data_IF_772316740282
#
_entry.id   IF_772316740282
#
_cell.length_a   1.000
_cell.length_b   1.000
_cell.length_c   1.000
_cell.angle_alpha   90.00
_cell.angle_beta   90.00
_cell.angle_gamma   90.00
#
_symmetry.space_group_name_H-M   'P 1'
#
loop_
_entity.id
_entity.type
_entity.pdbx_description
1 polymer ?
#
# COMPACT_ATOMS: atom_id res chain seq x y z
N UNK A 1 -25.06 55.65 16.08
CA UNK A 1 -26.02 54.49 15.31
C UNK A 1 -25.24 53.42 16.24
N UNK A 2 -26.11 52.40 16.76
CA UNK A 2 -25.56 51.27 17.30
C UNK A 2 -24.99 49.86 16.45
N UNK A 3 -23.74 49.70 16.28
CA UNK A 3 -23.04 48.82 15.42
C UNK A 3 -23.78 47.56 15.98
N UNK A 4 -24.65 46.63 16.19
CA UNK A 4 -24.97 45.33 16.60
C UNK A 4 -23.57 44.74 16.73
N UNK A 5 -22.58 44.50 17.53
CA UNK A 5 -21.33 43.47 17.77
C UNK A 5 -22.02 42.22 17.61
N UNK A 6 -22.80 41.87 17.05
CA UNK A 6 -23.30 40.04 16.97
C UNK A 6 -23.25 40.33 15.58
N UNK A 7 -22.78 41.45 14.44
CA UNK A 7 -22.83 41.29 13.37
C UNK A 7 -21.71 41.17 12.47
N UNK A 8 -20.12 41.59 13.38
CA UNK A 8 -19.25 41.51 13.04
C UNK A 8 -18.47 40.06 13.97
N UNK A 9 -19.28 39.72 14.43
CA UNK A 9 -19.15 38.29 14.65
C UNK A 9 -19.11 36.70 13.81
N UNK A 10 -20.34 37.16 13.00
CA UNK A 10 -20.66 36.38 12.06
C UNK A 10 -19.98 36.46 10.70
N UNK A 11 -19.91 37.75 10.64
CA UNK A 11 -18.92 38.09 9.37
C UNK A 11 -17.45 37.43 9.59
N UNK A 12 -16.83 37.74 10.41
CA UNK A 12 -15.51 37.20 11.57
C UNK A 12 -15.39 35.93 11.38
N UNK A 13 -16.64 34.84 11.40
CA UNK A 13 -16.45 33.45 11.01
C UNK A 13 -16.91 33.32 10.20
N UNK A 14 -17.38 34.43 8.82
CA UNK A 14 -17.57 33.32 7.88
C UNK A 14 -16.65 33.62 7.24
N UNK A 15 -15.36 35.06 7.42
CA UNK A 15 -14.36 34.64 6.91
C UNK A 15 -13.22 33.78 7.35
N UNK A 16 -13.24 33.36 8.24
CA UNK A 16 -12.63 31.98 8.90
C UNK A 16 -12.80 31.26 8.07
N UNK A 17 -14.01 30.66 8.15
CA UNK A 17 -14.50 29.54 6.98
C UNK A 17 -14.33 29.43 5.74
N UNK A 18 -13.87 30.55 5.20
CA UNK A 18 -13.61 31.26 3.75
C UNK A 18 -11.58 31.66 3.44
N UNK A 19 -11.13 30.99 4.45
CA UNK A 19 -9.31 31.23 4.60
C UNK A 19 -9.21 29.90 4.74
N UNK A 20 -10.22 28.58 4.92
CA UNK A 20 -9.94 27.25 4.35
C UNK A 20 -9.68 27.50 3.03
N UNK A 21 -8.61 28.27 2.31
CA UNK A 21 -7.94 28.18 1.55
C UNK A 21 -7.93 26.77 1.04
N UNK A 22 -8.03 26.54 -0.16
CA UNK A 22 -6.84 24.74 -0.22
C UNK A 22 -5.37 24.90 -0.37
N UNK A 23 -5.17 25.05 1.02
CA UNK A 23 -4.09 24.78 1.17
C UNK A 23 -3.52 23.64 0.71
N UNK A 24 -3.15 22.85 -0.20
CA UNK A 24 -2.46 21.92 -0.56
C UNK A 24 -1.62 21.37 0.73
N UNK A 25 -2.38 20.44 1.68
CA UNK A 25 -1.77 19.99 2.88
C UNK A 25 -0.70 19.10 2.14
N UNK A 26 -0.02 19.85 1.88
CA UNK A 26 1.98 18.99 1.58
C UNK A 26 2.08 17.73 3.23
N UNK A 27 1.67 16.33 2.70
CA UNK A 27 1.51 15.75 3.45
C UNK A 27 3.38 15.16 3.41
N UNK A 28 3.79 15.78 3.96
CA UNK A 28 4.97 15.48 4.40
C UNK A 28 4.94 13.82 4.71
N UNK A 29 5.39 12.95 3.63
CA UNK A 29 5.51 11.89 3.72
C UNK A 29 6.41 11.30 4.29
N UNK A 30 6.01 11.42 5.66
CA UNK A 30 7.05 10.68 6.60
C UNK A 30 7.03 8.98 6.57
N UNK A 31 8.42 9.13 6.33
CA UNK A 31 8.46 7.50 5.19
C UNK A 31 8.57 6.58 6.95
N UNK A 32 7.30 6.09 6.82
CA UNK A 32 7.49 5.26 8.49
C UNK A 32 8.14 3.76 8.14
N UNK A 33 9.48 3.55 8.73
CA UNK A 33 10.60 2.73 8.51
C UNK A 33 9.10 1.90 9.19
N UNK A 34 9.51 0.05 9.19
CA UNK A 34 9.00 -1.07 9.56
C UNK A 34 8.83 -0.63 10.88
N UNK A 35 7.74 -1.34 11.25
CA UNK A 35 7.45 -1.50 12.64
C UNK A 35 7.50 -2.60 13.58
N UNK A 36 8.83 -2.32 14.38
CA UNK A 36 9.24 -3.72 14.89
C UNK A 36 8.73 -3.80 16.56
N UNK A 37 8.69 -4.90 16.85
CA UNK A 37 7.69 -5.10 17.93
C UNK A 37 7.90 -6.64 18.42
N UNK A 38 7.05 -6.65 19.70
CA UNK A 38 6.83 -8.13 20.09
C UNK A 38 4.99 -8.34 20.34
N UNK A 39 5.11 -10.09 19.84
CA UNK A 39 3.93 -10.54 19.67
C UNK A 39 3.19 -11.55 20.59
N UNK A 40 2.33 -11.12 21.54
CA UNK A 40 1.88 -12.08 22.47
C UNK A 40 0.58 -12.80 21.90
N UNK A 41 0.27 -14.12 21.39
CA UNK A 41 -0.30 -15.09 21.35
C UNK A 41 -1.25 -15.58 22.43
N UNK A 42 -2.34 -15.04 22.18
CA UNK A 42 -3.15 -15.09 23.72
C UNK A 42 -4.34 -16.36 23.22
N UNK A 43 -4.76 -16.40 21.82
CA UNK A 43 -5.78 -17.77 21.77
C UNK A 43 -5.37 -18.40 20.55
N UNK A 44 -5.08 -19.86 20.23
CA UNK A 44 -4.93 -20.52 19.00
C UNK A 44 -5.96 -21.63 19.31
N UNK A 45 -6.96 -21.16 18.29
CA UNK A 45 -7.42 -23.09 18.05
C UNK A 45 -7.81 -22.88 16.44
N UNK A 46 -7.06 -23.29 15.74
CA UNK A 46 -7.15 -23.32 14.10
C UNK A 46 -7.24 -24.53 13.82
N UNK A 47 -8.49 -24.99 13.34
CA UNK A 47 -8.99 -26.48 12.63
C UNK A 47 -9.03 -25.97 11.23
N UNK A 48 -8.86 -27.25 10.35
CA UNK A 48 -9.02 -27.00 8.98
C UNK A 48 -10.79 -26.97 8.78
N UNK A 49 -11.48 -27.56 9.49
CA UNK A 49 -12.81 -27.72 9.08
C UNK A 49 -13.29 -26.24 9.53
N UNK A 50 -14.22 -25.08 8.39
CA UNK A 50 -14.10 -24.15 8.47
C UNK A 50 -15.97 -24.48 9.17
N UNK A 51 -16.47 -25.61 9.42
CA UNK A 51 -17.82 -25.75 10.22
C UNK A 51 -17.57 -25.83 11.61
N UNK A 52 -16.09 -26.08 11.96
CA UNK A 52 -16.01 -25.98 13.26
C UNK A 52 -15.36 -24.86 14.36
N UNK A 53 -15.96 -24.56 15.17
CA UNK A 53 -15.11 -23.32 15.57
C UNK A 53 -14.02 -22.52 15.88
N UNK A 54 -13.81 -22.16 15.35
CA UNK A 54 -12.08 -21.75 15.03
C UNK A 54 -11.76 -20.22 15.52
N UNK A 55 -10.62 -20.27 16.62
CA UNK A 55 -10.16 -19.18 16.80
C UNK A 55 -8.79 -18.52 16.55
N UNK A 56 -8.01 -17.22 16.64
CA UNK A 56 -7.05 -16.56 16.95
C UNK A 56 -7.29 -15.50 17.14
N UNK A 57 -6.50 -14.85 18.05
CA UNK A 57 -6.01 -13.88 18.82
C UNK A 57 -4.72 -13.62 19.06
N UNK A 58 -4.29 -12.39 19.01
CA UNK A 58 -3.10 -11.64 19.28
C UNK A 58 -3.07 -10.35 19.55
N UNK A 59 -2.07 -10.06 20.59
CA UNK A 59 -1.27 -8.58 20.88
C UNK A 59 -0.29 -8.81 20.35
N UNK A 60 0.07 -7.22 19.63
CA UNK A 60 1.59 -6.56 19.32
C UNK A 60 1.82 -5.46 19.77
N UNK A 61 3.07 -5.37 20.45
CA UNK A 61 3.68 -4.25 20.83
C UNK A 61 4.43 -3.81 20.39
N UNK A 62 4.75 -2.34 20.20
CA UNK A 62 5.61 -2.05 19.43
C UNK A 62 7.27 -1.90 20.19
N UNK A 63 7.94 -1.65 20.06
CA UNK A 63 9.29 -2.01 20.47
C UNK A 63 9.67 -0.92 21.33
N UNK A 64 9.51 0.05 20.32
CA UNK A 64 9.73 1.42 20.96
C UNK A 64 8.58 2.55 21.12
N UNK A 65 7.92 2.36 21.63
CA UNK A 65 6.23 2.89 21.38
C UNK A 65 5.41 2.34 22.60
N UNK A 66 4.64 3.24 23.44
CA UNK A 66 3.38 2.50 24.11
C UNK A 66 2.11 2.62 22.76
N UNK A 67 2.54 1.62 22.36
CA UNK A 67 1.84 1.00 21.17
C UNK A 67 1.04 0.27 20.75
N UNK A 68 0.35 -0.12 20.40
CA UNK A 68 -0.77 -1.67 20.74
C UNK A 68 -1.29 -1.76 19.59
N UNK A 69 -1.06 -3.13 18.84
CA UNK A 69 -2.64 -3.90 17.75
C UNK A 69 -2.58 -5.32 18.66
N UNK A 70 -4.16 -4.72 18.36
CA UNK A 70 -5.17 -6.09 19.29
C UNK A 70 -5.68 -6.31 17.72
N UNK A 71 -5.66 -7.85 17.66
CA UNK A 71 -6.20 -8.98 16.57
C UNK A 71 -6.76 -10.03 17.19
N UNK A 72 -8.11 -9.85 16.91
CA UNK A 72 -9.07 -11.10 16.65
C UNK A 72 -9.71 -11.91 15.77
N UNK A 73 -9.61 -13.16 15.70
CA UNK A 73 -10.56 -13.58 14.84
C UNK A 73 -10.91 -14.91 15.01
N UNK A 74 -12.59 -14.56 14.77
CA UNK A 74 -12.90 -16.39 15.02
C UNK A 74 -14.16 -16.80 13.22
N UNK A 75 -14.41 -17.96 13.38
CA UNK A 75 -15.05 -18.41 12.78
C UNK A 75 -16.06 -19.01 13.60
N UNK A 76 -17.92 -18.65 12.98
CA UNK A 76 -19.12 -19.36 14.08
C UNK A 76 -19.80 -19.41 12.73
N UNK A 77 -20.98 -20.33 12.37
CA UNK A 77 -21.46 -20.91 11.63
C UNK A 77 -21.08 -20.30 10.17
N UNK A 78 -19.99 -20.73 9.66
CA UNK A 78 -19.37 -20.16 8.03
C UNK A 78 -18.79 -19.47 7.92
N UNK A 79 -19.33 -18.06 9.04
CA UNK A 79 -19.44 -16.49 8.83
C UNK A 79 -17.43 -16.56 9.65
N UNK A 80 -16.64 -15.96 8.92
CA UNK A 80 -15.84 -15.31 9.26
C UNK A 80 -15.79 -13.99 10.29
N UNK A 81 -15.16 -13.51 11.11
CA UNK A 81 -15.38 -12.66 12.04
C UNK A 81 -13.78 -11.97 12.65
N UNK A 82 -13.06 -10.60 11.80
CA UNK A 82 -12.19 -10.17 12.10
C UNK A 82 -12.50 -8.94 12.45
N UNK A 83 -11.20 -9.16 13.58
CA UNK A 83 -11.28 -7.61 14.03
C UNK A 83 -9.86 -6.93 14.74
N UNK A 84 -9.56 -5.62 14.09
CA UNK A 84 -8.35 -4.85 14.59
C UNK A 84 -8.53 -3.97 15.32
N UNK A 85 -8.14 -3.89 16.95
CA UNK A 85 -8.49 -2.51 17.70
C UNK A 85 -6.63 -1.95 17.41
N UNK A 86 -6.66 -0.80 17.91
CA UNK A 86 -5.57 0.10 18.37
C UNK A 86 -5.57 0.94 19.61
N UNK A 87 -4.13 1.21 20.19
CA UNK A 87 -3.86 1.90 21.27
C UNK A 87 -2.88 2.40 21.10
N UNK A 88 -3.08 3.50 21.73
CA UNK A 88 -1.53 4.29 21.78
C UNK A 88 -1.58 5.12 23.70
N UNK A 89 -0.23 4.67 24.08
CA UNK A 89 -0.15 4.83 25.60
C UNK A 89 -1.12 4.45 26.19
N UNK A 90 -1.66 4.83 27.26
CA UNK A 90 -2.73 4.18 28.52
C UNK A 90 -4.16 4.64 27.60
N UNK A 91 -4.18 4.92 27.00
CA UNK A 91 -5.57 5.29 26.01
C UNK A 91 -6.41 3.74 26.36
N UNK A 92 -7.80 3.80 26.16
CA UNK A 92 -8.51 2.69 25.61
C UNK A 92 -8.23 2.02 24.71
N UNK A 93 -8.91 1.33 24.31
CA UNK A 93 -8.41 0.12 22.56
C UNK A 93 -9.83 0.49 21.99
N UNK A 94 -9.21 0.48 20.93
CA UNK A 94 -10.39 1.42 19.86
C UNK A 94 -10.57 0.62 19.03
N UNK A 95 -11.76 -0.16 18.41
CA UNK A 95 -11.32 -1.18 17.30
C UNK A 95 -11.69 -0.13 16.09
N UNK A 96 -10.54 -0.34 14.90
CA UNK A 96 -10.47 0.32 13.43
C UNK A 96 -10.70 -0.11 12.35
N UNK A 97 -10.64 -1.39 13.31
CA UNK A 97 -11.06 -2.39 11.54
C UNK A 97 -12.08 -3.38 11.78
N UNK A 98 -13.30 -3.88 11.28
CA UNK A 98 -13.91 -5.44 11.01
C UNK A 98 -14.29 -5.57 9.90
N UNK A 99 -13.73 -6.68 9.58
CA UNK A 99 -14.23 -7.54 8.49
C UNK A 99 -14.63 -8.99 8.52
N UNK A 100 -16.14 -8.79 7.79
CA UNK A 100 -16.89 -10.00 8.16
C UNK A 100 -17.54 -10.82 6.86
N UNK A 101 -17.48 -12.11 6.78
CA UNK A 101 -17.83 -12.56 5.74
C UNK A 101 -18.21 -14.05 5.73
N UNK A 102 -19.22 -14.16 4.80
CA UNK A 102 -19.63 -15.67 4.78
C UNK A 102 -19.00 -16.64 4.07
N UNK A 103 -18.07 -18.00 4.01
CA UNK A 103 -17.45 -18.66 2.95
C UNK A 103 -18.63 -19.28 1.97
N UNK A 104 -19.82 -19.62 2.72
CA UNK A 104 -20.57 -20.85 1.90
C UNK A 104 -21.24 -19.60 0.81
N UNK A 105 -21.05 -18.49 0.37
CA UNK A 105 -21.51 -17.03 -0.52
C UNK A 105 -20.70 -17.77 -1.67
N UNK A 106 -21.05 -18.68 -2.64
CA UNK A 106 -20.54 -18.92 -3.81
C UNK A 106 -19.20 -17.91 -4.66
N UNK A 107 -18.15 -17.94 -4.54
CA UNK A 107 -17.41 -17.27 -4.96
C UNK A 107 -16.72 -15.73 -4.28
N UNK A 108 -16.77 -15.87 -2.97
CA UNK A 108 -16.28 -15.48 -2.15
C UNK A 108 -14.82 -14.38 -2.50
N UNK A 109 -14.28 -15.30 -3.15
CA UNK A 109 -12.81 -14.83 -3.22
C UNK A 109 -13.03 -13.57 -4.25
N UNK A 110 -13.85 -13.86 -5.37
CA UNK A 110 -14.23 -12.66 -6.55
C UNK A 110 -14.86 -11.69 -5.59
N UNK A 111 -15.55 -11.85 -4.70
CA UNK A 111 -16.16 -10.20 -3.91
C UNK A 111 -15.09 -9.97 -2.50
N UNK A 112 -13.90 -10.32 -2.82
CA UNK A 112 -13.26 -9.63 -1.79
C UNK A 112 -13.11 -8.08 -1.71
N UNK A 113 -12.13 -8.24 -3.10
CA UNK A 113 -11.81 -6.44 -3.57
C UNK A 113 -12.90 -5.28 -2.99
N UNK A 114 -14.56 -6.11 -3.32
CA UNK A 114 -15.27 -5.11 -3.06
C UNK A 114 -15.64 -4.98 -1.80
N UNK A 115 -15.39 -6.26 -0.66
CA UNK A 115 -15.40 -6.01 0.47
C UNK A 115 -14.56 -5.00 1.03
N UNK A 116 -13.05 -5.08 0.62
CA UNK A 116 -11.37 -4.25 0.95
C UNK A 116 -11.95 -2.77 0.64
N UNK A 117 -12.36 -2.68 -0.58
CA UNK A 117 -12.90 -1.25 -1.09
C UNK A 117 -13.91 -0.44 -0.24
N UNK A 118 -14.96 -1.28 0.47
CA UNK A 118 -15.71 -1.00 1.03
C UNK A 118 -15.15 -0.32 2.83
N UNK A 119 -14.38 -1.29 2.83
CA UNK A 119 -13.94 -1.01 4.38
C UNK A 119 -12.85 -0.15 4.14
N UNK A 120 -11.82 -0.15 3.10
CA UNK A 120 -10.86 1.64 2.96
C UNK A 120 -12.20 2.47 3.05
N UNK A 121 -12.77 2.32 2.05
CA UNK A 121 -13.90 3.77 2.45
C UNK A 121 -14.29 4.19 3.97
N UNK A 122 -14.95 2.97 4.60
CA UNK A 122 -14.46 3.07 5.87
C UNK A 122 -13.66 3.45 6.84
N UNK A 123 -12.85 2.92 6.46
CA UNK A 123 -11.47 3.60 7.04
C UNK A 123 -10.96 5.26 6.98
N UNK A 124 -11.38 5.65 5.65
CA UNK A 124 -10.98 6.89 5.52
C UNK A 124 -12.19 8.07 6.05
N UNK A 125 -13.10 7.36 6.32
CA UNK A 125 -14.17 8.61 6.87
C UNK A 125 -14.30 8.16 8.57
N UNK A 126 -13.86 7.25 9.03
CA UNK A 126 -13.12 7.39 11.08
C UNK A 126 -12.07 7.40 11.56
N UNK A 127 -10.78 7.23 10.24
CA UNK A 127 -9.50 7.45 10.89
C UNK A 127 -9.24 8.66 10.20
N UNK A 128 -8.16 9.43 10.68
CA UNK A 128 -6.89 10.51 10.19
C UNK A 128 -6.20 9.44 9.73
N UNK A 129 -5.48 10.22 8.19
CA UNK A 129 -4.87 9.98 7.77
C UNK A 129 -3.21 9.00 8.15
N UNK A 130 -2.73 9.98 9.46
CA UNK A 130 -1.53 9.79 10.33
C UNK A 130 -1.97 8.19 11.07
N UNK A 131 -2.99 8.05 11.01
CA UNK A 131 -3.74 7.00 12.23
C UNK A 131 -3.38 5.94 10.80
N UNK A 132 -4.21 6.17 10.05
CA UNK A 132 -4.01 4.82 8.61
C UNK A 132 -2.85 4.69 8.15
N UNK A 133 -1.83 5.82 7.59
CA UNK A 133 -0.26 5.26 7.83
C UNK A 133 0.30 4.70 9.10
N UNK A 134 0.28 4.75 9.87
CA UNK A 134 0.86 4.27 11.09
C UNK A 134 0.46 3.10 11.50
N UNK A 135 -0.98 2.73 10.97
CA UNK A 135 -1.32 1.16 11.16
C UNK A 135 -0.86 0.38 9.89
N UNK A 136 -1.06 0.96 9.35
CA UNK A 136 -0.70 -0.06 7.69
C UNK A 136 0.83 -0.07 7.87
N UNK A 137 1.86 0.38 7.76
CA UNK A 137 3.40 0.19 8.42
C UNK A 137 3.00 -0.62 9.45
N UNK A 138 2.41 -0.97 10.54
CA UNK A 138 2.55 -1.95 11.63
C UNK A 138 2.34 -3.09 10.90
N UNK A 139 0.71 -3.30 10.30
CA UNK A 139 0.78 -4.85 9.45
C UNK A 139 1.42 -4.84 7.93
N UNK A 140 2.09 -4.15 8.00
CA UNK A 140 3.09 -4.60 6.30
C UNK A 140 3.77 -5.55 7.30
N UNK A 141 4.77 -5.54 8.59
CA UNK A 141 5.16 -6.44 8.80
C UNK A 141 4.77 -7.37 10.07
N UNK A 142 3.65 -7.28 10.31
CA UNK A 142 3.16 -8.43 10.55
C UNK A 142 2.78 -10.17 10.11
N UNK A 143 2.73 -10.16 8.87
CA UNK A 143 2.72 -11.11 8.22
C UNK A 143 3.63 -11.95 8.20
N UNK A 144 4.74 -11.48 8.56
CA UNK A 144 6.37 -12.53 8.84
C UNK A 144 6.57 -12.91 10.18
N UNK A 145 5.98 -11.94 11.17
CA UNK A 145 5.80 -12.21 12.59
C UNK A 145 5.12 -13.36 12.69
N UNK A 146 3.30 -13.55 12.21
CA UNK A 146 2.89 -14.42 12.17
C UNK A 146 3.66 -16.14 11.54
N UNK A 147 4.18 -15.74 10.34
CA UNK A 147 4.60 -16.82 10.34
C UNK A 147 5.65 -17.29 10.65
N UNK A 148 6.40 -16.68 11.70
CA UNK A 148 7.96 -17.29 12.27
C UNK A 148 7.16 -17.69 13.43
N UNK A 149 5.80 -17.35 14.13
CA UNK A 149 5.44 -17.98 14.91
C UNK A 149 4.32 -19.41 15.24
N UNK A 150 3.72 -19.36 14.16
CA UNK A 150 2.75 -19.95 13.70
C UNK A 150 3.64 -21.19 13.26
N UNK A 151 4.34 -21.09 11.89
CA UNK A 151 4.91 -22.07 11.08
C UNK A 151 3.63 -22.16 10.13
N UNK A 152 4.28 -22.57 8.60
CA UNK A 152 3.33 -22.71 7.55
C UNK A 152 2.24 -23.17 7.48
N UNK A 153 1.54 -24.32 8.33
CA UNK A 153 0.75 -25.32 8.24
C UNK A 153 -0.14 -24.28 8.75
N UNK A 154 -0.27 -23.61 10.12
CA UNK A 154 -1.07 -22.94 10.60
C UNK A 154 -1.06 -21.76 9.87
N UNK A 155 -0.19 -21.02 9.88
CA UNK A 155 -0.40 -19.74 8.92
C UNK A 155 -0.75 -19.61 7.67
N UNK A 156 -1.19 -21.06 6.71
CA UNK A 156 -2.20 -21.17 5.86
C UNK A 156 -3.54 -20.93 5.90
N UNK A 157 -4.22 -21.00 7.45
CA UNK A 157 -4.98 -21.10 7.85
C UNK A 157 -6.03 -19.58 7.65
N UNK A 158 -7.04 -19.74 7.08
CA UNK A 158 -8.34 -18.73 6.53
C UNK A 158 -7.95 -17.72 7.40
N UNK A 159 -8.43 -17.53 8.87
CA UNK A 159 -8.31 -16.96 9.91
C UNK A 159 -7.28 -16.27 10.07
N UNK A 160 -6.02 -16.72 9.88
CA UNK A 160 -4.76 -16.09 10.07
C UNK A 160 -4.54 -15.40 8.86
N UNK A 161 -4.67 -15.76 7.28
CA UNK A 161 -4.56 -15.12 6.41
C UNK A 161 -5.83 -14.03 6.36
N UNK A 162 -6.59 -13.68 6.79
CA UNK A 162 -7.62 -12.82 7.25
C UNK A 162 -6.73 -11.25 7.48
N UNK A 163 -6.08 -11.08 7.95
CA UNK A 163 -5.19 -10.26 8.96
C UNK A 163 -4.42 -9.48 7.11
N UNK A 164 -4.49 -10.00 6.10
CA UNK A 164 -4.14 -9.56 5.06
C UNK A 164 -5.34 -8.88 4.28
N UNK A 165 -7.08 -8.96 4.80
CA UNK A 165 -7.68 -8.07 3.92
C UNK A 165 -7.41 -6.79 4.63
N UNK A 166 -7.69 -6.95 6.51
CA UNK A 166 -7.51 -5.87 6.85
C UNK A 166 -5.96 -5.03 6.22
N UNK A 167 -4.87 -5.30 5.95
CA UNK A 167 -3.72 -4.72 5.32
C UNK A 167 -3.80 -4.01 4.16
N UNK A 168 -4.67 -4.66 3.24
CA UNK A 168 -5.35 -4.17 2.20
C UNK A 168 -6.04 -3.29 1.96
N UNK A 169 -7.17 -3.05 3.07
CA UNK A 169 -7.62 -1.80 3.35
C UNK A 169 -7.22 -1.05 3.84
N UNK A 170 -6.35 -0.93 4.58
CA UNK A 170 -5.42 0.13 5.11
C UNK A 170 -4.79 0.58 3.76
N UNK A 171 -3.98 -0.21 3.27
CA UNK A 171 -3.14 0.30 2.01
C UNK A 171 -3.83 1.20 0.58
N UNK A 172 -5.20 0.14 0.73
CA UNK A 172 -6.08 0.86 -0.71
C UNK A 172 -6.70 2.76 0.26
N UNK A 173 -7.09 2.12 1.32
CA UNK A 173 -6.78 4.11 1.89
C UNK A 173 -5.84 5.10 1.48
N UNK A 174 -4.92 3.92 2.16
CA UNK A 174 -3.17 5.11 1.95
C UNK A 174 -3.42 6.11 0.53
N UNK A 175 -3.57 5.04 -0.73
CA UNK A 175 -3.48 5.33 -1.97
C UNK A 175 -4.58 6.32 -2.31
N UNK A 176 -6.15 6.08 -2.03
CA UNK A 176 -6.62 7.09 -2.28
C UNK A 176 -6.66 8.36 -1.48
N UNK A 177 -6.19 8.61 -0.45
CA UNK A 177 -6.14 9.57 0.09
C UNK A 177 -4.94 10.51 -1.10
N UNK A 178 -3.73 9.47 -0.74
CA UNK A 178 -2.63 10.80 -2.01
C UNK A 178 -3.12 11.11 -3.36
N UNK A 179 -3.80 10.22 -3.98
CA UNK A 179 -3.91 10.47 -5.02
C UNK A 179 -5.20 11.74 -5.35
N UNK A 180 -5.75 12.03 -3.95
CA UNK A 180 -6.81 12.51 -3.91
C UNK A 180 -8.51 11.98 -4.55
N UNK A 181 -8.48 10.31 -4.99
CA UNK A 181 -9.53 9.61 -4.84
C UNK A 181 -10.61 9.62 -5.07
N UNK A 182 -11.79 9.55 -5.17
CA UNK A 182 -12.90 9.21 -4.18
C UNK A 182 -13.11 7.69 -4.29
N UNK A 183 -12.58 7.23 -5.49
CA UNK A 183 -12.39 5.53 -5.28
C UNK A 183 -11.44 4.74 -4.59
N UNK A 184 -11.36 4.18 -3.83
CA UNK A 184 -10.70 2.81 -3.33
C UNK A 184 -10.46 2.03 -4.18
N UNK A 185 -9.39 1.84 -4.70
CA UNK A 185 -9.35 1.19 -5.67
C UNK A 185 -8.34 -0.06 -5.33
N UNK A 186 -8.61 -1.79 -5.83
CA UNK A 186 -7.75 -2.66 -5.30
C UNK A 186 -8.07 -3.42 -6.23
N UNK A 187 -7.01 -3.84 -6.82
CA UNK A 187 -7.10 -4.99 -8.40
C UNK A 187 -6.47 -6.12 -7.83
N UNK A 188 -7.70 -7.48 -7.81
CA UNK A 188 -7.61 -8.58 -7.38
C UNK A 188 -5.95 -9.63 -8.15
N UNK A 189 -5.21 -9.68 -6.92
CA UNK A 189 -4.38 -10.73 -7.37
C UNK A 189 -5.19 -12.03 -8.00
N UNK A 190 -4.52 -12.13 -9.32
CA UNK A 190 -5.05 -13.92 -10.09
C UNK A 190 -4.11 -14.82 -9.04
N UNK A 191 -3.21 -14.85 -8.34
CA UNK A 191 -2.46 -15.79 -7.49
C UNK A 191 -3.86 -15.94 -5.80
N UNK A 192 -4.20 -15.23 -6.08
CA UNK A 192 -5.27 -14.93 -4.75
C UNK A 192 -6.53 -16.40 -5.14
N UNK A 193 -6.94 -16.04 -6.06
CA UNK A 193 -7.96 -16.80 -6.90
C UNK A 193 -7.96 -18.29 -6.81
N UNK A 194 -6.34 -18.28 -7.42
CA UNK A 194 -6.00 -20.01 -7.77
C UNK A 194 -5.56 -20.28 -6.18
N UNK A 195 -5.52 -19.87 -5.42
CA UNK A 195 -4.71 -19.95 -3.99
C UNK A 195 -3.62 -20.05 -4.05
N UNK A 196 -2.98 -19.53 -4.63
CA UNK A 196 -1.27 -19.50 -4.66
C UNK A 196 -0.65 -18.59 -3.70
N UNK A 197 -1.93 -17.66 -3.30
CA UNK A 197 -1.21 -16.39 -2.36
C UNK A 197 -2.19 -16.18 -1.60
N UNK A 198 -1.71 -14.92 -0.41
CA UNK A 198 -2.66 -14.48 0.69
C UNK A 198 -3.73 -13.64 -0.56
N UNK A 199 -4.38 -13.21 0.42
CA UNK A 199 -5.24 -11.79 -0.49
C UNK A 199 -4.53 -10.72 -0.48
N UNK A 200 -3.91 -10.10 -1.80
CA UNK A 200 -2.80 -8.81 -1.46
C UNK A 200 -4.42 -7.69 -3.03
N UNK A 201 -4.40 -6.80 -2.71
CA UNK A 201 -4.59 -5.94 -4.21
C UNK A 201 -3.32 -6.08 -4.82
N UNK A 202 -3.15 -6.03 -5.96
CA UNK A 202 -2.32 -6.27 -7.25
C UNK A 202 -1.13 -5.37 -7.02
N UNK A 203 -1.97 -4.36 -6.47
CA UNK A 203 -0.41 -3.15 -5.92
C UNK A 203 0.54 -3.20 -5.15
N UNK A 204 -0.45 -4.24 -4.32
CA UNK A 204 0.39 -4.23 -2.73
C UNK A 204 1.67 -5.46 -2.57
N UNK A 205 1.87 -5.86 -3.79
CA UNK A 205 2.65 -7.41 -3.84
C UNK A 205 3.94 -6.74 -3.22
N UNK A 206 4.31 -7.67 -2.60
CA UNK A 206 5.75 -7.88 -1.68
C UNK A 206 6.97 -7.83 -2.45
N UNK A 207 7.85 -7.32 -2.02
CA UNK A 207 9.18 -7.11 -2.89
C UNK A 207 10.60 -7.22 -2.30
N UNK A 208 11.65 -7.99 -2.60
CA UNK A 208 12.56 -7.93 -2.02
C UNK A 208 13.27 -6.24 -1.99
N UNK A 209 13.50 -6.11 -0.65
CA UNK A 209 14.18 -4.27 -0.10
C UNK A 209 15.59 -4.20 -0.32
N UNK A 210 16.50 -5.23 -0.84
CA UNK A 210 18.09 -5.54 -1.34
C UNK A 210 17.96 -5.31 -2.62
N UNK A 211 16.97 -6.25 -3.48
CA UNK A 211 16.66 -6.28 -5.17
C UNK A 211 15.89 -4.51 -5.60
N UNK A 212 15.47 -4.14 -4.66
CA UNK A 212 14.82 -2.66 -5.07
C UNK A 212 15.51 -1.40 -4.83
N UNK A 213 16.54 -1.70 -3.84
CA UNK A 213 17.64 -1.12 -3.77
C UNK A 213 19.00 -0.95 -4.74
N UNK A 214 19.14 -2.15 -5.27
CA UNK A 214 20.24 -2.26 -6.19
C UNK A 214 19.53 -1.16 -7.56
N UNK A 215 18.47 -1.90 -7.76
CA UNK A 215 17.27 -1.53 -9.49
C UNK A 215 17.19 -0.16 -9.44
N UNK A 216 17.14 1.02 -7.70
CA UNK A 216 16.60 1.78 -7.63
C UNK A 216 18.40 2.75 -8.03
N UNK A 217 18.98 2.29 -7.65
CA UNK A 217 20.49 2.74 -7.25
C UNK A 217 20.91 3.20 -8.63
N UNK A 218 20.89 1.79 -9.46
CA UNK A 218 21.54 1.56 -10.43
C UNK A 218 20.58 2.90 -12.10
N UNK A 219 19.50 2.72 -11.79
CA UNK A 219 18.48 3.58 -12.88
C UNK A 219 18.64 4.87 -12.46
N UNK A 220 18.44 5.39 -11.15
CA UNK A 220 18.72 7.08 -10.74
C UNK A 220 20.03 7.72 -11.39
N UNK A 221 21.50 6.53 -11.27
CA UNK A 221 22.45 6.75 -12.17
C UNK A 221 22.71 7.02 -13.65
N UNK A 222 21.94 6.40 -13.95
CA UNK A 222 21.95 6.53 -15.45
C UNK A 222 20.97 7.51 -15.89
N UNK A 223 20.39 8.13 -15.55
CA UNK A 223 19.44 9.34 -16.27
C UNK A 223 20.15 10.54 -15.70
N UNK A 224 20.90 11.20 -16.20
CA UNK A 224 21.30 12.50 -16.29
C UNK A 224 20.65 13.40 -17.14
N UNK A 225 20.21 14.73 -15.73
CA UNK A 225 19.47 15.69 -16.96
C UNK A 225 20.65 17.25 -16.68
N UNK A 226 21.65 17.87 -17.69
CA UNK A 226 21.68 18.74 -17.10
C UNK A 226 22.76 19.33 -16.16
N UNK A 227 23.44 18.37 -15.58
CA UNK A 227 24.27 18.92 -14.25
C UNK A 227 22.82 18.31 -13.19
N UNK A 228 21.77 17.78 -12.83
CA UNK A 228 20.83 17.64 -12.38
C UNK A 228 20.53 15.79 -12.54
N UNK A 229 21.40 14.95 -11.50
CA UNK A 229 21.40 14.01 -10.94
C UNK A 229 19.98 13.41 -10.18
N UNK A 230 19.27 12.99 -10.80
CA UNK A 230 17.75 12.23 -9.74
C UNK A 230 18.52 10.91 -9.40
N UNK A 231 18.35 11.62 -7.47
CA UNK A 231 19.21 10.64 -6.62
C UNK A 231 17.86 10.60 -5.45
N UNK A 232 17.32 9.45 -5.26
CA UNK A 232 16.56 9.15 -4.36
C UNK A 232 17.10 9.30 -2.95
N UNK A 233 17.31 9.86 -2.61
CA UNK A 233 18.54 9.39 -0.85
C UNK A 233 17.81 8.70 -0.17
N UNK A 234 16.71 9.27 0.15
CA UNK A 234 16.11 8.71 1.32
C UNK A 234 14.76 7.87 1.64
N UNK A 235 14.98 7.40 0.43
CA UNK A 235 14.23 6.00 -0.38
C UNK A 235 15.51 4.63 -0.30
N UNK A 236 16.40 5.08 -0.82
CA UNK A 236 17.87 4.42 -0.95
C UNK A 236 17.81 4.43 0.82
N UNK A 237 17.91 5.26 1.55
CA UNK A 237 18.48 5.22 3.09
C UNK A 237 17.21 4.27 3.57
N UNK A 238 16.01 4.22 3.69
CA UNK A 238 15.15 3.48 3.30
C UNK A 238 15.08 1.97 3.15
N UNK A 239 15.32 1.66 2.03
CA UNK A 239 15.69 0.67 1.36
C UNK A 239 17.07 -0.22 1.86
N UNK A 240 18.03 0.39 2.06
CA UNK A 240 19.31 0.52 2.69
C UNK A 240 18.85 -0.24 4.77
N UNK A 241 17.89 0.51 5.43
CA UNK A 241 17.74 0.32 6.84
C UNK A 241 16.55 -1.04 6.81
N UNK A 242 16.07 -1.57 5.30
CA UNK A 242 14.77 -2.47 5.58
C UNK A 242 15.61 -4.28 4.87
N UNK A 243 16.69 -3.77 4.96
CA UNK A 243 18.22 -5.05 4.18
C UNK A 243 17.45 -5.89 4.61
N UNK A 244 17.63 -7.06 3.81
CA UNK A 244 16.70 -8.62 3.77
C UNK A 244 15.13 -8.62 4.69
N UNK A 245 14.47 -7.41 3.99
CA UNK A 245 13.20 -7.29 4.60
C UNK A 245 12.43 -7.20 3.10
N UNK A 246 11.69 -7.32 3.17
CA UNK A 246 10.35 -7.19 1.98
C UNK A 246 9.25 -5.77 2.28
N UNK A 247 9.26 -4.97 1.06
CA UNK A 247 8.24 -3.85 1.09
C UNK A 247 7.11 -4.30 0.04
N UNK A 248 6.02 -3.49 0.63
CA UNK A 248 4.80 -3.67 -0.33
C UNK A 248 5.62 -2.46 -1.74
N UNK A 249 4.65 -3.09 -2.64
CA UNK A 249 5.16 -2.74 -4.03
C UNK A 249 4.46 -0.94 -3.77
N UNK A 250 3.47 -0.93 -3.73
CA UNK A 250 2.62 0.02 -4.04
C UNK A 250 3.51 1.35 -2.71
N UNK A 251 3.87 1.30 -1.75
CA UNK A 251 5.00 2.29 -0.91
C UNK A 251 6.32 2.36 -1.87
N UNK A 252 6.64 0.95 -2.37
CA UNK A 252 7.89 1.67 -2.97
C UNK A 252 7.41 2.92 -3.89
N UNK A 253 6.34 2.67 -4.91
CA UNK A 253 6.27 3.42 -5.89
C UNK A 253 5.60 4.88 -5.12
N UNK A 254 5.00 4.39 -4.37
CA UNK A 254 4.74 5.90 -3.50
C UNK A 254 6.26 7.00 -2.77
N UNK A 255 7.18 6.21 -2.49
CA UNK A 255 8.63 7.02 -2.22
C UNK A 255 9.31 6.98 -3.24
N UNK A 256 8.95 6.66 -4.42
CA UNK A 256 9.71 7.02 -5.44
C UNK A 256 9.41 8.40 -6.20
N UNK A 257 7.90 8.16 -6.25
CA UNK A 257 6.75 9.22 -6.60
C UNK A 257 7.43 10.12 -5.96
N UNK A 258 7.28 10.74 -4.90
CA UNK A 258 7.72 11.68 -3.39
C UNK A 258 9.37 12.45 -3.91
N UNK A 259 9.92 11.29 -3.98
CA UNK A 259 11.49 11.93 -4.63
C UNK A 259 11.93 12.41 -5.48
N UNK A 260 11.00 12.14 -6.70
CA UNK A 260 10.94 12.66 -8.22
C UNK A 260 10.08 13.80 -7.88
N UNK A 261 9.33 13.48 -7.24
CA UNK A 261 8.38 14.83 -7.08
C UNK A 261 8.94 15.90 -6.36
N UNK A 262 10.11 16.20 -5.57
CA UNK A 262 11.08 17.17 -5.10
C UNK A 262 12.51 17.13 -5.92
N UNK A 263 12.48 16.37 -7.14
CA UNK A 263 13.60 16.51 -7.84
C UNK A 263 13.26 17.39 -9.16
N UNK A 264 11.60 16.88 -9.88
CA UNK A 264 11.48 17.98 -10.91
C UNK A 264 11.05 18.92 -10.56
N UNK A 265 10.91 19.04 -9.05
CA UNK A 265 10.52 21.04 -8.89
C UNK A 265 11.50 21.95 -8.80
N UNK A 266 12.79 20.92 -8.52
CA UNK A 266 13.92 21.64 -8.84
C UNK A 266 14.37 22.01 -10.43
N UNK A 267 14.20 21.36 -11.27
CA UNK A 267 14.13 21.61 -12.84
C UNK A 267 13.16 22.63 -13.35
N UNK A 268 14.44 23.45 -14.44
CA UNK A 268 13.73 24.25 -14.89
C UNK A 268 12.84 24.15 -16.32
N UNK A 269 11.86 25.12 -16.80
CA UNK A 269 10.77 24.55 -17.91
C UNK A 269 11.49 23.77 -18.85
N UNK A 270 12.53 24.13 -19.23
CA UNK A 270 13.64 23.76 -20.57
C UNK A 270 13.89 22.01 -20.34
N UNK A 271 14.65 21.59 -19.02
CA UNK A 271 14.48 20.53 -18.63
C UNK A 271 13.23 19.73 -18.36
N UNK A 272 12.36 19.93 -17.57
CA UNK A 272 11.06 19.25 -17.71
C UNK A 272 10.33 18.64 -18.89
N UNK A 273 10.61 19.95 -19.62
CA UNK A 273 10.37 19.36 -21.39
C UNK A 273 10.83 18.59 -21.81
N UNK A 274 12.20 18.56 -21.69
CA UNK A 274 13.11 17.68 -22.04
C UNK A 274 12.92 16.33 -21.21
N UNK A 275 12.70 16.12 -20.11
CA UNK A 275 11.91 14.95 -19.76
C UNK A 275 10.80 13.92 -20.01
N UNK A 276 9.87 14.88 -20.37
CA UNK A 276 8.71 14.98 -20.84
C UNK A 276 8.87 14.68 -22.41
N UNK A 277 9.45 14.95 -23.21
CA UNK A 277 10.08 14.42 -24.46
C UNK A 277 10.62 12.85 -24.78
N UNK A 278 11.33 12.85 -23.84
CA UNK A 278 12.19 11.56 -23.52
C UNK A 278 11.18 10.97 -23.21
N UNK A 279 10.67 11.14 -22.01
CA UNK A 279 9.29 10.08 -21.81
C UNK A 279 8.54 9.72 -22.95
N UNK A 280 7.48 11.12 -23.60
CA UNK A 280 6.63 10.21 -25.03
C UNK A 280 7.62 9.88 -25.68
N UNK A 281 8.94 10.05 -26.32
CA UNK A 281 9.56 9.10 -27.55
C UNK A 281 9.77 8.15 -27.49
N UNK A 282 10.15 7.76 -25.60
CA UNK A 282 10.06 5.83 -25.22
C UNK A 282 9.03 5.57 -25.27
N UNK A 283 7.95 6.00 -25.11
CA UNK A 283 6.55 5.13 -24.92
C UNK A 283 6.02 5.04 -25.63
N UNK A 284 5.91 5.43 -26.91
CA UNK A 284 4.85 5.41 -28.17
C UNK A 284 3.31 5.42 -28.43
N UNK A 285 2.82 5.70 -26.91
CA UNK A 285 1.47 5.85 -26.48
C UNK A 285 0.93 7.14 -27.02
N UNK A 286 0.29 6.66 -28.10
CA UNK A 286 -0.79 7.73 -28.79
C UNK A 286 -1.87 8.45 -27.94
N UNK A 287 -1.50 9.48 -27.19
CA UNK A 287 -2.09 10.02 -26.28
C UNK A 287 -3.53 10.08 -27.15
N UNK A 288 -4.67 9.68 -26.89
CA UNK A 288 -6.21 10.21 -27.57
C UNK A 288 -6.62 11.70 -26.82
N UNK A 289 -5.91 12.18 -25.83
CA UNK A 289 -6.26 13.18 -24.99
C UNK A 289 -5.60 14.74 -25.46
N UNK A 290 -5.98 15.50 -25.28
CA UNK A 290 -5.28 16.94 -25.84
C UNK A 290 -4.53 17.28 -24.92
N UNK A 291 -3.16 17.88 -24.83
CA UNK A 291 -2.51 18.58 -24.03
C UNK A 291 -2.88 19.24 -22.77
N UNK A 292 -4.14 20.55 -23.30
CA UNK A 292 -4.92 21.57 -22.84
C UNK A 292 -5.03 21.31 -21.47
N UNK A 293 -5.68 19.93 -21.00
CA UNK A 293 -6.98 19.81 -19.98
C UNK A 293 -6.21 19.17 -18.78
N UNK A 294 -4.83 19.45 -18.28
CA UNK A 294 -3.98 18.32 -17.40
C UNK A 294 -3.13 19.37 -16.60
N UNK A 295 -3.33 19.66 -15.60
CA UNK A 295 -2.72 20.11 -14.76
C UNK A 295 -2.01 19.95 -13.51
N UNK A 296 -2.02 18.28 -13.91
CA UNK A 296 -0.95 17.14 -13.05
C UNK A 296 0.03 16.69 -13.80
N UNK A 297 1.02 15.62 -12.93
CA UNK A 297 2.08 15.14 -13.96
C UNK A 297 1.87 13.87 -14.79
N UNK A 298 2.23 14.39 -15.91
CA UNK A 298 2.05 13.79 -17.34
C UNK A 298 2.93 12.36 -17.64
N UNK A 299 4.18 12.43 -16.89
CA UNK A 299 4.77 11.07 -16.49
C UNK A 299 4.61 10.73 -15.05
N UNK A 300 5.09 9.13 -15.26
CA UNK A 300 4.86 8.30 -14.08
C UNK A 300 6.32 8.18 -13.88
N UNK A 301 7.11 8.73 -12.98
CA UNK A 301 8.28 8.75 -12.22
C UNK A 301 9.32 7.28 -13.24
N UNK A 302 8.47 6.37 -13.22
CA UNK A 302 9.14 4.88 -12.74
C UNK A 302 9.56 5.08 -14.05
N UNK A 303 7.97 5.29 -14.82
CA UNK A 303 8.38 4.65 -16.30
C UNK A 303 9.82 5.96 -17.31
N UNK A 304 9.68 6.95 -17.00
CA UNK A 304 11.22 7.72 -17.40
C UNK A 304 12.24 6.97 -16.82
N UNK A 305 12.29 6.57 -15.32
CA UNK A 305 13.70 5.95 -14.87
C UNK A 305 14.08 4.75 -15.77
N UNK A 306 12.68 4.15 -15.56
CA UNK A 306 13.20 2.75 -16.41
C UNK A 306 13.31 2.19 -18.13
N UNK A 307 12.69 3.29 -18.57
CA UNK A 307 12.71 3.16 -20.05
C UNK A 307 11.25 2.03 -20.54
N UNK A 308 10.74 1.45 -19.97
CA UNK A 308 10.06 0.72 -20.19
C UNK A 308 8.72 1.24 -20.97
N UNK A 309 8.61 0.29 -21.99
CA UNK A 309 7.71 0.69 -22.90
C UNK A 309 6.30 -0.10 -23.39
N UNK A 310 6.27 -0.81 -22.60
CA UNK A 310 5.27 -1.83 -22.72
C UNK A 310 5.89 -3.25 -21.71
N UNK A 311 4.44 -3.58 -21.36
CA UNK A 311 5.24 -5.24 -19.77
C UNK A 311 6.14 -5.86 -21.31
N UNK A 312 7.29 -6.54 -20.62
CA UNK A 312 7.79 -7.97 -20.71
C UNK A 312 6.69 -8.81 -20.53
N UNK A 313 6.95 -10.03 -21.42
CA UNK A 313 6.76 -11.64 -20.54
C UNK A 313 7.16 -11.12 -18.95
N UNK A 314 8.00 -10.55 -18.14
CA UNK A 314 8.97 -10.76 -17.44
C UNK A 314 8.50 -9.57 -16.57
N UNK A 315 7.87 -8.75 -17.19
CA UNK A 315 7.06 -7.45 -16.57
C UNK A 315 6.48 -6.59 -16.91
N UNK A 316 4.89 -6.72 -17.07
CA UNK A 316 3.93 -5.29 -16.79
C UNK A 316 3.98 -4.73 -18.26
N UNK A 317 2.79 -5.61 -18.63
CA UNK A 317 1.19 -5.28 -19.55
C UNK A 317 1.14 -6.52 -20.58
N UNK A 318 -0.15 -7.72 -19.84
CA UNK A 318 -0.55 -8.16 -20.81
C UNK A 318 -1.67 -9.07 -19.86
N UNK A 319 -1.32 -9.37 -18.77
CA UNK A 319 -2.20 -10.58 -17.88
C UNK A 319 -2.64 -9.71 -16.68
N UNK A 320 -2.29 -8.14 -16.46
CA UNK A 320 -2.73 -8.05 -15.63
C UNK A 320 -4.10 -6.77 -15.77
N UNK A 321 -5.17 -7.21 -15.50
CA UNK A 321 -6.76 -6.03 -15.42
C UNK A 321 -6.32 -5.79 -14.32
N UNK A 322 -5.68 -4.35 -14.25
CA UNK A 322 -5.79 -3.75 -13.08
C UNK A 322 -5.06 -2.29 -13.23
N UNK A 323 -4.69 -1.54 -11.98
CA UNK A 323 -4.57 -0.12 -11.63
C UNK A 323 -2.45 -0.10 -11.96
N UNK A 324 -2.51 -1.04 -12.43
CA UNK A 324 -0.80 -1.25 -13.07
C UNK A 324 -0.73 -0.34 -14.27
N UNK A 325 -1.41 0.33 -14.50
CA UNK A 325 -1.38 1.78 -15.40
C UNK A 325 -0.19 2.31 -15.82
N UNK A 326 0.78 1.84 -16.12
CA UNK A 326 2.34 1.97 -16.14
C UNK A 326 3.48 1.22 -15.46
N UNK A 327 4.52 1.80 -15.50
CA UNK A 327 5.75 1.00 -15.73
C UNK A 327 6.10 1.25 -14.51
N UNK A 328 5.73 -0.36 -13.18
CA UNK A 328 6.23 0.17 -11.54
C UNK A 328 7.53 -0.24 -11.68
N UNK A 329 8.57 -0.06 -10.43
CA UNK A 329 9.70 -0.73 -10.16
C UNK A 329 9.27 -2.21 -9.63
N UNK A 330 8.41 -1.85 -8.44
CA UNK A 330 7.53 -3.25 -8.05
C UNK A 330 7.13 -3.94 -8.60
N UNK A 331 6.26 -3.82 -9.46
CA UNK A 331 5.90 -4.91 -10.68
C UNK A 331 7.37 -5.70 -11.96
N UNK A 332 8.21 -4.92 -11.96
CA UNK A 332 9.66 -5.28 -12.55
C UNK A 332 9.57 -6.36 -11.24
N UNK A 333 10.38 -5.87 -10.25
CA UNK A 333 10.41 -6.64 -8.75
C UNK A 333 9.32 -8.04 -8.39
N UNK A 334 8.46 -7.72 -8.47
CA UNK A 334 7.10 -8.93 -8.26
C UNK A 334 7.77 -10.23 -9.20
N UNK A 335 7.88 -9.63 -10.75
CA UNK A 335 8.03 -10.73 -11.55
C UNK A 335 9.40 -11.76 -10.65
N UNK A 336 10.44 -11.00 -10.84
CA UNK A 336 11.73 -10.74 -9.86
C UNK A 336 11.49 -12.25 -8.87
N UNK A 337 10.53 -11.57 -7.78
CA UNK A 337 10.15 -12.21 -6.65
C UNK A 337 9.58 -13.87 -7.03
N UNK A 338 9.10 -13.50 -8.10
CA UNK A 338 8.35 -14.91 -8.62
C UNK A 338 8.68 -16.17 -8.81
N UNK A 339 9.92 -15.60 -9.56
CA UNK A 339 10.63 -16.56 -9.93
C UNK A 339 11.69 -17.57 -8.99
N UNK A 340 12.04 -17.07 -7.61
CA UNK A 340 12.60 -17.44 -6.78
C UNK A 340 11.27 -17.85 -5.44
N UNK A 341 10.20 -17.80 -5.14
CA UNK A 341 8.95 -17.72 -4.49
C UNK A 341 9.69 -17.00 -3.05
N UNK A 342 10.20 -15.90 -2.98
CA UNK A 342 10.27 -15.27 -2.35
C UNK A 342 9.74 -13.92 -1.59
N UNK A 343 9.36 -13.57 -0.69
CA UNK A 343 9.31 -14.03 0.63
C UNK A 343 8.37 -15.53 0.70
N UNK A 344 9.29 -16.81 1.32
CA UNK A 344 8.48 -18.00 1.43
C UNK A 344 6.86 -17.98 2.42
N UNK A 345 7.09 -16.67 3.03
CA UNK A 345 5.15 -16.45 3.92
C UNK A 345 4.14 -16.22 2.66
N UNK A 346 4.49 -15.57 1.53
CA UNK A 346 4.11 -14.68 0.78
C UNK A 346 3.61 -15.85 -0.35
N UNK A 347 4.52 -16.48 -0.71
CA UNK A 347 3.53 -18.01 -1.19
C UNK A 347 3.40 -19.05 -0.78
N UNK A 348 2.31 -19.18 -0.90
CA UNK A 348 1.45 -20.18 -0.54
C UNK A 348 2.09 -21.78 -1.24
N UNK A 349 1.53 -22.87 -1.13
CA UNK A 349 1.47 -24.33 -1.53
C UNK A 349 1.46 -24.42 -3.11
N UNK A 350 0.75 -23.38 -3.30
CA UNK A 350 0.75 -23.44 -4.84
C UNK A 350 1.20 -22.67 -5.76
N UNK A 351 2.49 -21.90 -5.09
CA UNK A 351 3.26 -21.06 -5.95
C UNK A 351 4.64 -22.28 -6.71
N UNK A 352 4.57 -22.20 -8.00
CA UNK A 352 5.81 -23.03 -8.72
C UNK A 352 6.69 -21.35 -9.00
N UNK A 353 8.02 -22.01 -9.34
CA UNK A 353 8.72 -20.68 -9.76
C UNK A 353 9.18 -21.14 -11.25
N UNK A 354 8.36 -20.34 -11.95
CA UNK A 354 8.69 -20.31 -13.38
C UNK A 354 9.97 -19.31 -13.53
N UNK A 355 10.37 -19.39 -15.40
CA UNK A 355 11.30 -18.31 -15.37
C UNK A 355 10.60 -17.13 -16.14
N UNK A 356 11.16 -16.18 -15.89
CA UNK A 356 10.19 -14.86 -16.52
C UNK A 356 12.00 -14.51 -17.56
#
# INVERSE_FOLDING_TARGET
MKVNKLSFFVLAVLCCIAVSSCSQQDYDIQIPERVYGDMNLLNKNLTKDLNSSSNLSFEYQISDANEYIKYNVYVENNQLHSKLSYKQNDAKWVDISEIDFNFKKVNYKNGMNDIVEKHAETLKKKLDIAIINRVGNILEGLPEILYKKLGRNEYNNELTLSIFYHLAAFNTSIRAYEDKSKDCQCGVNNSYLSGESPFFCAEDVMVSADEAYDLIKERSIIKKSEGYEFNPKSLLQYLSNESGEFVSASKLDRLLKHEFGSYFKKLNKKERLRIRNDYYQSSNIIMTKTPSEYDGWPIDPTCWLYGARAGSDCGCCGNYSGPCYGCSPACYLHDKSCETCEPSWYCLSGCVPGPC
#
